data_IF_704235949634
#
_entry.id   IF_704235949634
#
_cell.length_a   1.000
_cell.length_b   1.000
_cell.length_c   1.000
_cell.angle_alpha   90.00
_cell.angle_beta   90.00
_cell.angle_gamma   90.00
#
_symmetry.space_group_name_H-M   'P 1'
#
loop_
_entity.id
_entity.type
_entity.pdbx_description
1 polymer ?
2 non-polymer ?
3 non-polymer ?
4 non-polymer ?
5 water ?
#
# COMPACT_ATOMS: atom_id res chain seq x y z
N UNK A 1 -18.76 2.63 -1.98
CA UNK A 1 -18.20 1.26 -2.22
C UNK A 1 -16.88 1.08 -1.45
N UNK A 2 -16.08 2.15 -1.28
CA UNK A 2 -14.76 2.09 -0.59
C UNK A 2 -14.84 2.70 0.82
N UNK A 3 -16.01 3.09 1.30
CA UNK A 3 -16.09 3.97 2.50
C UNK A 3 -15.54 3.30 3.76
N UNK A 4 -15.63 1.99 3.94
CA UNK A 4 -15.11 1.46 5.22
C UNK A 4 -13.58 1.54 5.26
N UNK A 5 -12.89 1.74 4.12
CA UNK A 5 -11.44 1.89 4.08
C UNK A 5 -11.00 3.28 4.50
N UNK A 6 -11.88 4.25 4.47
CA UNK A 6 -11.47 5.64 4.67
C UNK A 6 -11.10 5.87 6.12
N UNK A 7 -10.11 6.72 6.30
CA UNK A 7 -9.70 7.16 7.63
C UNK A 7 -8.19 7.10 7.79
N UNK A 8 -7.79 7.16 9.05
CA UNK A 8 -6.38 7.20 9.44
C UNK A 8 -6.06 5.88 10.13
N UNK A 9 -5.00 5.24 9.68
CA UNK A 9 -4.63 3.88 10.06
C UNK A 9 -3.17 3.85 10.47
N UNK A 10 -2.84 3.02 11.47
CA UNK A 10 -1.44 2.95 11.96
C UNK A 10 -0.99 1.48 11.83
N UNK A 11 0.29 1.29 11.50
CA UNK A 11 0.81 -0.07 11.40
C UNK A 11 0.95 -0.69 12.80
N UNK A 12 0.44 -1.93 12.92
CA UNK A 12 0.52 -2.66 14.19
C UNK A 12 1.07 -4.08 14.05
N UNK A 13 1.40 -4.53 12.85
CA UNK A 13 2.01 -5.86 12.66
C UNK A 13 2.60 -5.89 11.25
N UNK A 14 3.71 -6.60 11.10
CA UNK A 14 4.29 -6.77 9.77
C UNK A 14 4.98 -8.13 9.66
N UNK A 15 4.65 -8.83 8.58
CA UNK A 15 5.21 -10.15 8.30
C UNK A 15 5.80 -10.14 6.89
N UNK A 16 7.09 -10.51 6.80
CA UNK A 16 7.77 -10.72 5.53
C UNK A 16 7.99 -9.43 4.71
N UNK A 17 7.99 -8.27 5.36
CA UNK A 17 8.26 -7.05 4.59
C UNK A 17 9.68 -7.03 4.06
N UNK A 18 10.64 -7.57 4.82
CA UNK A 18 12.01 -7.59 4.28
C UNK A 18 12.07 -8.41 2.99
N UNK A 19 11.39 -9.55 2.96
CA UNK A 19 11.35 -10.38 1.73
C UNK A 19 10.81 -9.56 0.56
N UNK A 20 9.71 -8.87 0.82
CA UNK A 20 9.07 -8.07 -0.25
C UNK A 20 10.03 -6.97 -0.75
N UNK A 21 10.61 -6.23 0.19
CA UNK A 21 11.56 -5.18 -0.19
C UNK A 21 12.75 -5.75 -0.95
N UNK A 22 13.28 -6.85 -0.47
CA UNK A 22 14.45 -7.43 -1.14
C UNK A 22 14.06 -7.86 -2.56
N UNK A 23 12.86 -8.40 -2.75
CA UNK A 23 12.40 -8.83 -4.09
C UNK A 23 12.37 -7.64 -5.07
N UNK A 24 12.05 -6.47 -4.56
CA UNK A 24 12.04 -5.23 -5.36
C UNK A 24 13.44 -4.63 -5.54
N UNK A 25 14.47 -5.20 -4.95
CA UNK A 25 15.83 -4.66 -5.08
C UNK A 25 16.13 -3.51 -4.13
N UNK A 26 15.35 -3.35 -3.08
CA UNK A 26 15.64 -2.30 -2.08
C UNK A 26 16.92 -2.65 -1.32
N UNK A 27 17.80 -1.68 -1.16
CA UNK A 27 19.08 -1.90 -0.50
C UNK A 27 18.98 -2.17 0.98
N UNK A 28 20.01 -2.80 1.52
CA UNK A 28 19.95 -3.30 2.89
C UNK A 28 19.72 -2.16 3.89
N UNK A 29 20.28 -0.98 3.68
CA UNK A 29 20.18 0.09 4.69
C UNK A 29 18.74 0.59 4.73
N UNK A 30 18.11 0.72 3.57
CA UNK A 30 16.69 1.11 3.51
C UNK A 30 15.83 0.04 4.15
N UNK A 31 16.10 -1.22 3.85
CA UNK A 31 15.30 -2.29 4.47
C UNK A 31 15.42 -2.23 5.99
N UNK A 32 16.63 -1.97 6.46
CA UNK A 32 16.87 -1.94 7.91
C UNK A 32 15.99 -0.87 8.57
N UNK A 33 16.01 0.36 8.05
CA UNK A 33 15.20 1.44 8.64
C UNK A 33 13.72 1.09 8.47
N UNK A 34 13.33 0.65 7.29
CA UNK A 34 11.92 0.33 7.01
C UNK A 34 11.38 -0.74 7.97
N UNK A 35 12.23 -1.68 8.37
CA UNK A 35 11.79 -2.76 9.26
C UNK A 35 11.43 -2.25 10.67
N UNK A 36 11.87 -1.03 10.99
CA UNK A 36 11.64 -0.40 12.30
C UNK A 36 10.73 0.82 12.19
N UNK A 37 10.10 1.02 11.06
CA UNK A 37 9.24 2.17 10.83
C UNK A 37 7.77 1.73 10.92
N UNK A 38 6.93 2.55 11.55
CA UNK A 38 5.49 2.28 11.64
C UNK A 38 4.75 3.42 10.94
N UNK A 39 4.37 3.24 9.67
CA UNK A 39 3.68 4.32 8.98
C UNK A 39 2.27 4.52 9.49
N UNK A 40 1.79 5.73 9.16
CA UNK A 40 0.40 6.11 9.25
C UNK A 40 -0.12 6.26 7.83
N UNK A 41 -1.20 5.57 7.50
CA UNK A 41 -1.82 5.66 6.19
C UNK A 41 -3.16 6.37 6.33
N UNK A 42 -3.37 7.38 5.48
CA UNK A 42 -4.62 8.16 5.49
C UNK A 42 -5.27 7.95 4.13
N UNK A 43 -6.52 7.51 4.15
CA UNK A 43 -7.26 7.26 2.90
C UNK A 43 -8.48 8.17 2.94
N UNK A 44 -8.59 9.05 1.94
CA UNK A 44 -9.67 10.05 1.83
C UNK A 44 -10.31 9.92 0.46
N UNK A 45 -11.58 10.31 0.33
CA UNK A 45 -12.17 10.42 -1.01
C UNK A 45 -12.85 11.76 -1.15
N UNK A 46 -12.92 12.19 -2.40
CA UNK A 46 -13.67 13.37 -2.83
C UNK A 46 -14.34 12.95 -4.12
N UNK A 47 -15.62 12.59 -4.06
CA UNK A 47 -16.25 11.88 -5.18
C UNK A 47 -15.55 10.56 -5.47
N UNK A 48 -15.24 10.08 -6.68
CA UNK A 48 -14.49 8.81 -6.95
C UNK A 48 -12.98 9.12 -7.03
N UNK A 49 -12.52 10.33 -6.56
CA UNK A 49 -11.07 10.52 -6.46
C UNK A 49 -10.65 10.15 -5.03
N UNK A 50 -9.80 9.14 -4.93
CA UNK A 50 -9.19 8.77 -3.66
C UNK A 50 -7.82 9.41 -3.56
N UNK A 51 -7.46 9.74 -2.33
CA UNK A 51 -6.08 10.15 -2.02
C UNK A 51 -5.59 9.26 -0.88
N UNK A 52 -4.43 8.66 -1.10
CA UNK A 52 -3.82 7.73 -0.14
C UNK A 52 -2.46 8.29 0.23
N UNK A 53 -2.35 8.71 1.49
CA UNK A 53 -1.11 9.26 2.05
C UNK A 53 -0.47 8.17 2.91
N UNK A 54 0.83 8.02 2.80
CA UNK A 54 1.58 7.16 3.71
C UNK A 54 2.67 8.01 4.32
N UNK A 55 2.60 8.17 5.65
CA UNK A 55 3.49 9.06 6.37
C UNK A 55 4.36 8.25 7.34
N UNK A 56 5.61 8.65 7.48
CA UNK A 56 6.46 8.01 8.46
C UNK A 56 7.64 8.91 8.77
N UNK A 57 8.44 8.44 9.74
CA UNK A 57 9.69 9.10 10.09
C UNK A 57 10.78 8.87 9.04
N UNK A 58 10.55 8.02 8.06
CA UNK A 58 11.57 7.67 7.07
C UNK A 58 11.23 8.22 5.70
N UNK A 59 10.19 7.66 5.06
CA UNK A 59 9.66 8.04 3.73
C UNK A 59 8.22 8.57 3.89
N UNK A 60 7.80 9.49 3.02
CA UNK A 60 6.38 9.83 2.86
C UNK A 60 6.02 9.67 1.37
N UNK A 61 4.77 9.25 1.12
CA UNK A 61 4.22 9.23 -0.23
C UNK A 61 2.79 9.74 -0.21
N UNK A 62 2.32 10.15 -1.38
CA UNK A 62 0.92 10.48 -1.57
C UNK A 62 0.58 10.19 -3.02
N UNK A 63 -0.57 9.54 -3.22
CA UNK A 63 -1.13 9.31 -4.55
C UNK A 63 -2.59 9.73 -4.54
N UNK A 64 -3.04 10.22 -5.69
CA UNK A 64 -4.46 10.43 -5.94
C UNK A 64 -4.84 9.70 -7.23
N UNK A 65 -6.03 9.13 -7.24
CA UNK A 65 -6.44 8.32 -8.38
C UNK A 65 -7.95 8.21 -8.39
N UNK A 66 -8.46 7.93 -9.59
CA UNK A 66 -9.85 7.53 -9.77
C UNK A 66 -9.87 6.00 -9.81
N UNK A 67 -10.83 5.24 -9.08
CA UNK A 67 -10.85 3.76 -9.23
C UNK A 67 -11.03 3.40 -10.70
N UNK A 68 -10.28 2.41 -11.13
CA UNK A 68 -10.41 1.86 -12.48
C UNK A 68 -9.76 2.71 -13.55
N UNK A 69 -9.01 3.75 -13.17
CA UNK A 69 -8.34 4.58 -14.20
C UNK A 69 -6.85 4.57 -13.93
N UNK A 70 -6.06 4.19 -14.92
CA UNK A 70 -4.61 4.11 -14.75
C UNK A 70 -4.03 5.48 -14.39
N UNK A 71 -2.98 5.47 -13.57
CA UNK A 71 -2.25 6.67 -13.20
C UNK A 71 -0.77 6.34 -13.13
N UNK A 72 0.06 7.36 -13.39
CA UNK A 72 1.49 7.24 -13.15
C UNK A 72 1.78 7.37 -11.66
N UNK A 73 2.77 6.63 -11.18
CA UNK A 73 3.15 6.66 -9.77
C UNK A 73 4.66 6.51 -9.67
N UNK A 74 5.24 7.20 -8.70
CA UNK A 74 6.64 7.03 -8.34
C UNK A 74 6.65 6.54 -6.89
N UNK A 75 7.08 5.31 -6.69
CA UNK A 75 6.91 4.64 -5.42
C UNK A 75 7.91 5.13 -4.38
N UNK A 76 7.73 4.66 -3.13
CA UNK A 76 8.61 5.07 -2.03
C UNK A 76 10.08 4.70 -2.30
N UNK A 77 10.29 3.62 -3.03
CA UNK A 77 11.62 3.14 -3.45
C UNK A 77 11.99 3.62 -4.86
N UNK A 78 11.30 4.62 -5.37
CA UNK A 78 11.67 5.35 -6.60
C UNK A 78 11.47 4.55 -7.88
N UNK A 79 10.57 3.57 -7.86
CA UNK A 79 10.16 2.94 -9.13
C UNK A 79 9.13 3.84 -9.81
N UNK A 80 9.26 3.99 -11.12
CA UNK A 80 8.27 4.72 -11.94
C UNK A 80 7.38 3.68 -12.58
N UNK A 81 6.14 3.62 -12.14
CA UNK A 81 5.22 2.53 -12.48
C UNK A 81 3.93 3.07 -13.07
N UNK A 82 3.22 2.18 -13.74
CA UNK A 82 1.85 2.41 -14.22
C UNK A 82 0.92 1.68 -13.26
N UNK A 83 -0.01 2.40 -12.67
CA UNK A 83 -0.82 1.87 -11.57
C UNK A 83 -2.30 1.93 -11.89
N UNK A 84 -3.04 1.01 -11.28
CA UNK A 84 -4.50 1.08 -11.29
C UNK A 84 -4.98 0.51 -9.96
N UNK A 85 -6.01 1.13 -9.41
CA UNK A 85 -6.64 0.67 -8.17
C UNK A 85 -8.10 0.39 -8.46
N UNK A 86 -8.61 -0.74 -7.98
CA UNK A 86 -10.01 -1.13 -8.19
C UNK A 86 -10.54 -1.87 -6.96
N UNK A 87 -11.85 -1.90 -6.80
CA UNK A 87 -12.46 -2.81 -5.83
C UNK A 87 -12.70 -4.17 -6.49
N UNK A 88 -12.31 -5.22 -5.79
CA UNK A 88 -12.39 -6.58 -6.34
C UNK A 88 -12.69 -7.48 -5.15
N UNK A 89 -13.87 -8.10 -5.14
CA UNK A 89 -14.24 -8.98 -4.02
C UNK A 89 -14.22 -8.22 -2.71
N UNK A 90 -14.54 -6.92 -2.73
CA UNK A 90 -14.56 -6.10 -1.51
C UNK A 90 -13.18 -5.64 -1.06
N UNK A 91 -12.13 -5.99 -1.81
CA UNK A 91 -10.76 -5.60 -1.49
C UNK A 91 -10.35 -4.45 -2.40
N UNK A 92 -9.52 -3.58 -1.87
CA UNK A 92 -8.96 -2.48 -2.64
C UNK A 92 -7.66 -3.01 -3.25
N UNK A 93 -7.62 -3.23 -4.57
CA UNK A 93 -6.48 -3.88 -5.25
C UNK A 93 -5.73 -2.83 -6.03
N UNK A 94 -4.48 -2.64 -5.68
CA UNK A 94 -3.57 -1.69 -6.37
C UNK A 94 -2.54 -2.52 -7.12
N UNK A 95 -2.55 -2.43 -8.46
CA UNK A 95 -1.61 -3.14 -9.32
C UNK A 95 -0.63 -2.12 -9.88
N UNK A 96 0.66 -2.39 -9.75
CA UNK A 96 1.74 -1.59 -10.33
C UNK A 96 2.46 -2.43 -11.38
N UNK A 97 2.75 -1.79 -12.50
CA UNK A 97 3.47 -2.42 -13.61
C UNK A 97 4.64 -1.55 -14.04
N UNK A 98 5.78 -2.18 -14.26
CA UNK A 98 6.95 -1.44 -14.75
C UNK A 98 7.93 -2.46 -15.31
N UNK A 99 8.53 -2.19 -16.45
CA UNK A 99 9.58 -3.05 -17.02
C UNK A 99 9.09 -4.52 -17.12
N UNK A 100 7.80 -4.72 -17.35
CA UNK A 100 7.25 -6.07 -17.42
C UNK A 100 7.01 -6.74 -16.06
N UNK A 101 7.48 -6.12 -15.00
CA UNK A 101 7.26 -6.58 -13.63
C UNK A 101 5.89 -6.13 -13.17
N UNK A 102 5.45 -6.80 -12.13
CA UNK A 102 4.22 -6.38 -11.48
C UNK A 102 4.33 -6.62 -9.98
N UNK A 103 3.50 -5.85 -9.29
CA UNK A 103 3.30 -6.08 -7.87
C UNK A 103 1.89 -5.64 -7.52
N UNK A 104 1.28 -6.34 -6.56
CA UNK A 104 -0.02 -5.95 -6.04
C UNK A 104 0.10 -5.57 -4.57
N UNK A 105 -0.70 -4.56 -4.23
CA UNK A 105 -0.90 -4.07 -2.87
C UNK A 105 -2.39 -4.18 -2.62
N UNK A 106 -2.79 -5.16 -1.83
CA UNK A 106 -4.20 -5.50 -1.69
C UNK A 106 -4.60 -5.17 -0.25
N UNK A 107 -5.69 -4.41 -0.09
CA UNK A 107 -6.18 -4.05 1.22
C UNK A 107 -7.55 -4.67 1.43
N UNK A 108 -7.74 -5.30 2.59
CA UNK A 108 -8.98 -6.00 2.97
C UNK A 108 -9.28 -5.66 4.43
N UNK A 109 -10.55 -5.50 4.79
CA UNK A 109 -10.94 -5.30 6.19
C UNK A 109 -11.33 -6.63 6.79
N UNK A 110 -10.67 -6.97 7.89
CA UNK A 110 -10.93 -8.24 8.63
C UNK A 110 -11.07 -7.87 10.11
N UNK A 111 -12.28 -8.00 10.65
CA UNK A 111 -12.56 -7.69 12.08
C UNK A 111 -12.17 -6.25 12.42
N UNK A 112 -12.40 -5.30 11.50
CA UNK A 112 -12.11 -3.88 11.74
C UNK A 112 -10.65 -3.50 11.49
N UNK A 113 -9.78 -4.46 11.17
CA UNK A 113 -8.36 -4.16 10.88
C UNK A 113 -8.19 -4.08 9.37
N UNK A 114 -7.29 -3.31 8.95
CA UNK A 114 -6.97 -3.23 7.52
C UNK A 114 -5.72 -4.07 7.28
N UNK A 115 -5.91 -5.09 6.47
CA UNK A 115 -4.83 -6.04 6.15
C UNK A 115 -4.33 -5.69 4.74
N UNK A 116 -3.05 -5.34 4.68
CA UNK A 116 -2.36 -5.00 3.43
C UNK A 116 -1.46 -6.18 3.04
N UNK A 117 -1.75 -6.78 1.89
CA UNK A 117 -0.95 -7.89 1.39
C UNK A 117 -0.16 -7.39 0.17
N UNK A 118 1.14 -7.51 0.24
CA UNK A 118 2.06 -7.03 -0.80
C UNK A 118 2.69 -8.26 -1.46
N UNK A 119 2.53 -8.40 -2.78
CA UNK A 119 3.05 -9.57 -3.48
C UNK A 119 3.93 -9.11 -4.63
N UNK A 120 5.14 -9.62 -4.72
CA UNK A 120 6.03 -9.39 -5.87
C UNK A 120 6.90 -10.64 -6.00
N UNK A 121 7.01 -11.15 -7.21
CA UNK A 121 7.74 -12.41 -7.36
C UNK A 121 7.07 -13.46 -6.50
N UNK A 122 7.84 -14.17 -5.70
CA UNK A 122 7.27 -15.15 -4.76
C UNK A 122 7.00 -14.55 -3.40
N UNK A 123 7.45 -13.32 -3.14
CA UNK A 123 7.37 -12.70 -1.81
C UNK A 123 5.95 -12.24 -1.55
N UNK A 124 5.46 -12.60 -0.37
CA UNK A 124 4.13 -12.22 0.11
C UNK A 124 4.28 -11.66 1.53
N UNK A 125 4.02 -10.38 1.65
CA UNK A 125 4.10 -9.67 2.92
C UNK A 125 2.69 -9.31 3.38
N UNK A 126 2.45 -9.47 4.69
CA UNK A 126 1.15 -9.13 5.26
C UNK A 126 1.39 -8.11 6.37
N UNK A 127 0.79 -6.95 6.22
CA UNK A 127 0.90 -5.87 7.20
C UNK A 127 -0.49 -5.51 7.69
N UNK A 128 -0.58 -5.29 8.98
CA UNK A 128 -1.87 -5.01 9.62
C UNK A 128 -1.87 -3.59 10.14
N UNK A 129 -2.93 -2.87 9.80
CA UNK A 129 -3.15 -1.52 10.26
C UNK A 129 -4.42 -1.46 11.11
N UNK A 130 -4.38 -0.58 12.10
CA UNK A 130 -5.52 -0.37 13.01
C UNK A 130 -5.94 1.08 12.92
N UNK A 131 -7.25 1.26 13.00
CA UNK A 131 -7.84 2.61 12.87
C UNK A 131 -7.34 3.46 14.05
N UNK A 132 -6.98 4.70 13.79
CA UNK A 132 -6.49 5.58 14.88
C UNK A 132 -7.59 5.75 15.93
N UNK A 133 -7.23 5.69 17.21
CA UNK A 133 -8.21 5.84 18.32
C UNK A 133 -8.72 7.29 18.42
X LIG B 1 2.93 0.15 3.65
X LIG B 1 4.05 -0.41 2.79
X LIG B 1 4.31 0.32 1.49
X LIG B 1 5.38 -0.34 0.64
X LIG B 1 5.75 0.46 -0.59
X LIG B 1 2.20 1.02 3.17
X LIG B 1 2.82 -0.31 4.82
X LIG B 1 6.63 -0.28 -1.51
X LIG B 1 7.94 -0.25 -1.59
X LIG B 1 8.86 0.58 -0.75
X LIG B 1 9.81 -0.28 0.08
X LIG B 1 10.98 0.47 0.65
X LIG B 1 10.65 1.66 1.49
X LIG B 1 9.68 1.37 2.65
X LIG B 1 9.54 2.54 3.61
X LIG B 1 8.52 2.35 4.72
X LIG B 1 7.09 2.15 4.23
X LIG B 1 6.55 3.22 3.27
X LIG B 1 6.51 4.63 3.88
X LIG B 1 6.07 5.67 2.85
X LIG C 1 3.01 1.41 17.65
X LIG C 1 2.37 0.80 18.75
X LIG C 1 1.81 -0.54 18.40
X LIG C 1 2.81 -1.42 17.91
X LIG C 1 2.36 -2.75 17.73
X LIG C 1 3.46 -3.64 17.21
X LIG C 1 3.87 -3.22 15.91
X LIG C 1 4.63 -4.24 15.28
X LIG C 1 5.04 -3.83 13.95
X LIG C 1 6.28 -3.16 14.09
X LIG C 1 6.82 -2.85 12.80
X LIG C 1 8.05 -2.06 12.95
X LIG C 1 9.06 -2.89 13.52
X LIG D 1 -15.73 10.01 -12.56
X LIG D 1 -16.58 9.20 -13.37
X LIG D 1 -15.79 8.20 -14.20
X LIG D 1 -14.73 8.89 -14.88
X LIG D 1 -12.97 8.85 -16.49
X LIG D 1 -13.92 8.01 -15.65
X LIG D 1 -12.07 9.47 -15.57
X LIG D 1 -9.94 10.57 -15.32
X LIG D 1 -10.90 9.86 -16.25
X LIG D 1 -10.57 11.70 -14.73
X LIG D 1 -10.41 13.59 -13.32
X LIG D 1 -9.73 12.32 -13.78
X LIG D 1 -11.53 13.23 -12.52
X LIG D 1 -13.35 14.16 -11.16
X LIG D 1 -12.10 14.41 -11.97
X LIG D 1 -14.37 13.57 -11.98
#
# INVERSE_FOLDING_TARGET
>A
MVDAFLGTWKLVDSKNFDDYMKSLGVGFATRQVASMTKPTTIIEKNGDILTLKTHSTFKNTEISFKLGVEFDETTADDRKVKSIVTLDGGKLVHLQKWDGQETTLVRELIDGKLILTLTHGTAVCTRTYEKEA
>B hetero
1 4I1 C1 C2 C3 C4 C5 O1 O2 C6 C7 C8 C9 C10 C11 C12 C13 C14 C15 C16 C17 C18
>C hetero
1 PG4 O1 C1 C2 O2 C3 C4 O3 C5 C6 O4 C7 C8 O5
>D hetero
1 1PE OH2 C12 C22 OH3 C13 C23 OH4 C14 C24 OH5 C15 C25 OH6 C16 C26 OH7
#
